data_IF_863989786798
#
_entry.id   IF_863989786798
#
_cell.length_a   1.000
_cell.length_b   1.000
_cell.length_c   1.000
_cell.angle_alpha   90.00
_cell.angle_beta   90.00
_cell.angle_gamma   90.00
#
_symmetry.space_group_name_H-M   'P 1'
#
loop_
_entity.id
_entity.type
_entity.pdbx_description
1 polymer ?
#
# COMPACT_ATOMS: atom_id res chain seq x y z
N UNK A 1 66.25 27.71 56.72
CA UNK A 1 65.61 26.60 57.30
C UNK A 1 64.32 26.72 58.00
N UNK A 2 63.34 26.53 56.76
CA UNK A 2 62.00 25.74 57.89
C UNK A 2 61.32 25.88 56.77
N UNK A 3 61.16 24.09 56.29
CA UNK A 3 59.94 23.81 55.28
C UNK A 3 58.78 23.80 56.03
N UNK A 4 57.60 23.89 55.88
CA UNK A 4 56.38 23.60 56.96
C UNK A 4 54.78 23.55 55.47
N UNK A 5 55.39 22.39 54.82
CA UNK A 5 54.57 21.92 54.17
C UNK A 5 52.74 21.46 54.88
N UNK A 6 51.71 21.84 54.51
CA UNK A 6 50.27 21.94 55.32
C UNK A 6 49.96 20.80 54.28
N UNK A 7 49.48 19.47 54.13
CA UNK A 7 48.97 18.93 52.56
C UNK A 7 46.76 19.07 53.15
N UNK A 8 46.71 19.42 52.11
CA UNK A 8 46.33 17.96 51.68
C UNK A 8 44.36 17.89 52.31
N UNK A 9 43.33 17.84 51.26
CA UNK A 9 42.00 17.85 51.58
C UNK A 9 40.79 18.13 50.54
N UNK A 10 41.33 17.65 49.30
CA UNK A 10 40.53 18.37 48.38
C UNK A 10 39.24 16.97 48.13
N UNK A 11 38.29 16.56 48.54
CA UNK A 11 37.03 16.08 48.88
C UNK A 11 36.45 15.60 47.67
N UNK A 12 37.40 15.67 46.45
CA UNK A 12 36.43 14.97 45.09
C UNK A 12 35.15 14.47 45.23
N UNK A 13 33.95 14.95 45.42
CA UNK A 13 32.72 14.05 44.82
C UNK A 13 32.00 14.64 43.64
N UNK A 14 32.97 13.47 42.55
CA UNK A 14 32.56 13.36 41.35
C UNK A 14 30.74 12.71 41.29
N UNK A 15 30.04 13.45 40.80
CA UNK A 15 28.79 13.04 40.47
C UNK A 15 28.71 12.47 39.28
N UNK A 16 28.51 10.96 39.88
CA UNK A 16 28.45 10.15 38.63
C UNK A 16 26.69 9.94 38.29
N UNK A 17 26.33 10.60 37.53
CA UNK A 17 24.79 11.15 37.69
C UNK A 17 24.52 10.65 36.14
N UNK A 18 24.88 10.20 35.28
CA UNK A 18 24.91 10.07 34.06
C UNK A 18 24.23 9.12 33.12
N UNK A 19 24.62 7.65 34.10
CA UNK A 19 24.13 6.93 33.04
C UNK A 19 22.31 5.95 32.85
N UNK A 20 21.68 6.59 33.66
CA UNK A 20 20.30 6.26 33.69
C UNK A 20 19.17 6.23 32.41
N UNK A 21 19.57 7.18 32.00
CA UNK A 21 18.47 7.58 30.94
C UNK A 21 18.91 7.16 29.63
N UNK A 22 19.72 6.44 29.34
CA UNK A 22 19.82 5.85 27.99
C UNK A 22 19.46 4.56 27.99
N UNK A 23 19.00 3.82 28.50
CA UNK A 23 18.20 2.36 28.78
C UNK A 23 16.86 2.40 28.49
N UNK A 24 16.17 3.59 28.99
CA UNK A 24 15.11 3.82 28.65
C UNK A 24 14.16 4.47 27.62
N UNK A 25 15.49 5.05 26.63
CA UNK A 25 15.09 5.48 25.03
C UNK A 25 15.02 3.86 24.08
N UNK A 26 15.65 3.33 24.26
CA UNK A 26 16.05 2.10 23.57
C UNK A 26 15.05 1.09 23.76
N UNK A 27 14.52 0.67 24.98
CA UNK A 27 13.28 0.51 25.62
C UNK A 27 11.98 1.04 24.66
N UNK A 28 11.83 2.11 24.76
CA UNK A 28 10.83 2.76 23.83
C UNK A 28 10.51 2.32 22.50
N UNK A 29 11.86 2.47 21.55
CA UNK A 29 11.89 2.47 20.08
C UNK A 29 12.03 0.69 19.65
N UNK A 30 12.33 -0.66 21.07
CA UNK A 30 12.30 -1.73 20.73
C UNK A 30 10.58 -1.79 21.04
N UNK A 31 9.57 -1.27 21.74
CA UNK A 31 8.49 -1.33 21.82
C UNK A 31 7.56 -0.84 20.74
N UNK A 32 7.62 0.00 20.21
CA UNK A 32 7.19 0.61 18.62
C UNK A 32 7.78 -0.70 17.95
N UNK A 33 8.40 -0.72 17.54
CA UNK A 33 9.07 -1.98 16.44
C UNK A 33 8.24 -3.35 16.70
N UNK A 34 8.27 -3.62 17.45
CA UNK A 34 6.98 -4.41 18.56
C UNK A 34 5.35 -4.78 17.58
N UNK A 35 5.32 -3.57 17.99
CA UNK A 35 3.50 -3.22 17.95
C UNK A 35 3.53 -2.76 16.33
N UNK A 36 4.20 -2.25 15.67
CA UNK A 36 4.38 -2.34 14.27
C UNK A 36 4.05 -4.05 13.60
N UNK A 37 5.13 -4.65 13.71
CA UNK A 37 5.10 -6.21 13.15
C UNK A 37 4.10 -6.97 13.78
N UNK A 38 3.46 -6.86 14.92
CA UNK A 38 1.99 -7.21 15.51
C UNK A 38 0.95 -6.75 14.76
N UNK A 39 1.04 -5.42 14.68
CA UNK A 39 -0.38 -5.10 13.16
C UNK A 39 -0.35 -5.39 12.24
N UNK A 40 0.75 -5.26 11.63
CA UNK A 40 1.21 -5.88 9.91
C UNK A 40 0.70 -7.72 10.00
N UNK A 41 1.40 -8.33 10.97
CA UNK A 41 1.02 -9.75 11.14
C UNK A 41 -0.51 -9.86 11.66
N UNK A 42 -1.03 -9.19 12.50
CA UNK A 42 -2.63 -9.18 12.41
C UNK A 42 -3.31 -8.58 11.20
N UNK A 43 -3.07 -7.79 10.18
CA UNK A 43 -3.74 -7.34 8.96
C UNK A 43 -3.22 -9.04 8.12
N UNK A 44 -2.06 -8.89 7.99
CA UNK A 44 -1.60 -10.31 6.98
C UNK A 44 -2.82 -11.70 7.33
N UNK A 45 -3.15 -11.98 8.77
CA UNK A 45 -3.54 -12.87 8.92
C UNK A 45 -5.41 -12.44 8.85
N UNK A 46 -6.02 -11.03 9.02
CA UNK A 46 -7.19 -11.25 8.51
C UNK A 46 -7.38 -11.27 7.01
N UNK A 47 -6.55 -10.57 6.83
CA UNK A 47 -6.51 -11.37 4.69
C UNK A 47 -6.48 -12.51 4.72
N UNK A 48 -5.96 -13.50 5.31
CA UNK A 48 -6.62 -14.90 4.72
C UNK A 48 -7.77 -15.71 5.44
N UNK A 49 -9.00 -14.93 5.86
CA UNK A 49 -10.32 -15.52 6.29
C UNK A 49 -11.13 -15.42 4.88
N UNK A 50 -10.76 -14.67 4.10
CA UNK A 50 -11.70 -13.99 2.90
C UNK A 50 -11.86 -15.00 1.90
N UNK A 51 -11.18 -16.37 2.08
CA UNK A 51 -10.94 -17.37 0.91
C UNK A 51 -12.57 -18.37 0.95
N UNK A 52 -13.30 -17.85 1.90
CA UNK A 52 -14.64 -18.66 1.43
C UNK A 52 -15.98 -18.45 0.68
N UNK A 53 -15.42 -19.08 -0.42
CA UNK A 53 -16.41 -19.73 -1.40
C UNK A 53 -17.68 -18.97 -1.64
N UNK A 54 -17.76 -17.73 -2.13
CA UNK A 54 -19.31 -17.64 -2.79
C UNK A 54 -19.30 -18.34 -3.44
N UNK A 55 -20.41 -19.26 -4.10
CA UNK A 55 -20.92 -20.30 -4.90
C UNK A 55 -21.93 -19.01 -5.95
N UNK A 56 -20.67 -18.75 -6.55
CA UNK A 56 -21.69 -17.02 -7.19
C UNK A 56 -22.60 -18.03 -8.55
N UNK A 57 -23.95 -17.20 -8.52
CA UNK A 57 -24.50 -18.09 -10.01
C UNK A 57 -23.84 -17.42 -10.94
N UNK A 58 -24.23 -18.81 -11.99
CA UNK A 58 -24.24 -18.71 -13.22
C UNK A 58 -24.53 -17.57 -14.41
N UNK A 59 -24.15 -16.44 -13.39
CA UNK A 59 -24.80 -15.30 -14.35
C UNK A 59 -24.29 -14.98 -15.42
N UNK A 60 -23.74 -14.21 -16.67
CA UNK A 60 -23.27 -13.58 -17.30
C UNK A 60 -22.64 -12.53 -16.85
N UNK A 61 -21.20 -12.87 -17.07
CA UNK A 61 -20.78 -11.10 -16.57
C UNK A 61 -20.66 -10.27 -17.82
N UNK A 62 -20.80 -8.56 -17.48
CA UNK A 62 -20.80 -7.76 -19.13
C UNK A 62 -18.82 -7.42 -18.93
N UNK A 63 -18.21 -7.77 -19.80
CA UNK A 63 -16.91 -6.77 -19.85
C UNK A 63 -17.07 -5.17 -19.47
N UNK A 64 -17.97 -4.85 -20.14
CA UNK A 64 -17.92 -3.61 -20.08
C UNK A 64 -17.86 -2.98 -18.65
N UNK A 65 -18.69 -3.38 -17.79
CA UNK A 65 -18.98 -3.85 -16.67
C UNK A 65 -17.78 -3.70 -15.28
N UNK A 66 -16.82 -5.02 -16.23
CA UNK A 66 -15.81 -5.19 -15.65
C UNK A 66 -14.89 -4.39 -16.09
N UNK A 67 -14.70 -3.76 -16.69
CA UNK A 67 -13.56 -2.97 -17.11
C UNK A 67 -14.05 -1.60 -16.35
N UNK A 68 -15.06 -0.79 -15.85
CA UNK A 68 -15.50 0.40 -15.50
C UNK A 68 -14.87 -0.18 -13.94
N UNK A 69 -15.11 -1.45 -13.24
CA UNK A 69 -14.74 -1.65 -11.94
C UNK A 69 -13.52 -1.66 -12.08
N UNK A 70 -12.55 -2.00 -12.94
CA UNK A 70 -11.04 -2.19 -12.61
C UNK A 70 -10.36 -0.92 -13.08
N UNK A 71 -11.16 -0.05 -13.79
CA UNK A 71 -10.97 2.22 -13.78
C UNK A 71 -11.30 2.46 -12.07
N UNK A 72 -12.39 1.85 -11.67
CA UNK A 72 -12.80 2.85 -10.22
C UNK A 72 -11.46 2.40 -9.11
N UNK A 73 -11.08 0.91 -9.11
CA UNK A 73 -10.51 -0.04 -8.10
C UNK A 73 -9.40 -1.03 -8.48
N UNK A 74 -8.53 -0.83 -8.62
CA UNK A 74 -7.52 -1.77 -8.66
C UNK A 74 -7.77 -3.16 -8.63
N UNK A 75 -7.94 -4.11 -9.16
CA UNK A 75 -8.55 -5.64 -8.85
C UNK A 75 -9.86 -5.56 -8.93
N UNK A 76 -10.80 -4.37 -8.83
CA UNK A 76 -12.21 -4.82 -8.65
C UNK A 76 -12.94 -5.01 -9.55
N UNK A 77 -12.32 -5.31 -11.10
CA UNK A 77 -12.39 -5.65 -12.24
C UNK A 77 -12.79 -7.44 -12.36
N UNK A 78 -11.76 -8.07 -11.94
CA UNK A 78 -11.45 -9.13 -11.32
C UNK A 78 -12.16 -9.79 -10.24
N UNK A 79 -12.29 -9.30 -8.91
CA UNK A 79 -13.53 -9.76 -8.13
C UNK A 79 -14.58 -9.53 -9.08
N UNK A 80 -15.10 -9.10 -9.72
CA UNK A 80 -16.90 -8.22 -10.09
C UNK A 80 -16.59 -10.24 -11.02
N UNK A 81 -15.34 -10.24 -12.21
CA UNK A 81 -15.81 -11.42 -13.07
C UNK A 81 -15.44 -12.53 -12.42
N UNK A 82 -15.36 -12.70 -11.01
CA UNK A 82 -14.90 -14.38 -9.84
C UNK A 82 -13.81 -14.52 -10.06
N UNK A 83 -12.76 -13.93 -10.15
CA UNK A 83 -11.26 -13.92 -10.55
C UNK A 83 -10.74 -13.84 -9.00
N UNK A 84 -11.41 -14.29 -8.04
CA UNK A 84 -11.19 -13.32 -6.83
C UNK A 84 -9.71 -13.00 -6.07
N UNK A 85 -9.01 -14.37 -6.30
CA UNK A 85 -7.75 -14.40 -5.78
C UNK A 85 -6.51 -13.56 -6.77
N UNK A 86 -7.08 -13.73 -8.30
CA UNK A 86 -6.28 -11.96 -9.10
C UNK A 86 -6.67 -10.98 -8.63
N UNK A 87 -7.72 -10.39 -8.14
CA UNK A 87 -8.09 -9.32 -8.01
C UNK A 87 -7.69 -8.59 -6.65
N UNK A 88 -7.74 -9.81 -5.02
CA UNK A 88 -6.78 -9.49 -4.42
C UNK A 88 -5.25 -9.14 -4.55
N UNK A 89 -5.04 -10.35 -4.91
CA UNK A 89 -3.32 -10.20 -5.86
C UNK A 89 -2.96 -8.74 -5.97
N UNK A 90 -3.81 -8.27 -6.98
CA UNK A 90 -3.73 -6.99 -7.73
C UNK A 90 -3.65 -6.28 -6.87
N UNK A 91 -5.23 -5.90 -6.12
CA UNK A 91 -5.40 -4.81 -4.86
C UNK A 91 -4.11 -4.75 -3.74
N UNK A 92 -3.67 -5.84 -3.21
CA UNK A 92 -3.09 -6.00 -1.95
C UNK A 92 -1.68 -5.56 -2.73
N UNK A 93 -1.39 -5.92 -3.48
CA UNK A 93 -0.17 -5.61 -4.15
C UNK A 93 0.20 -4.23 -4.65
N UNK A 94 -0.53 -3.60 -5.14
CA UNK A 94 -0.65 -2.30 -5.50
C UNK A 94 -1.08 -1.29 -4.19
N UNK A 95 -1.83 -1.70 -3.47
CA UNK A 95 -1.88 -0.83 -2.03
C UNK A 95 -0.68 -1.24 -1.45
N UNK A 96 0.05 -1.84 -1.44
CA UNK A 96 0.92 -2.58 -0.23
C UNK A 96 2.10 -1.84 -0.78
N UNK A 97 2.50 -1.79 -2.22
CA UNK A 97 3.69 -1.41 -2.95
C UNK A 97 3.52 0.17 -2.79
N UNK A 98 2.22 1.04 -2.57
CA UNK A 98 1.93 2.47 -2.31
C UNK A 98 2.49 2.80 -0.85
N UNK A 99 1.68 2.06 0.13
CA UNK A 99 1.92 2.48 1.33
C UNK A 99 2.96 2.16 1.70
N UNK A 100 3.69 0.71 1.22
CA UNK A 100 5.27 0.76 1.58
C UNK A 100 6.29 1.72 1.43
N UNK A 101 6.17 1.91 0.06
CA UNK A 101 6.74 3.37 -0.50
C UNK A 101 6.98 4.57 0.31
N UNK A 102 5.63 5.28 0.71
CA UNK A 102 5.23 6.20 1.67
C UNK A 102 5.58 6.07 2.74
N UNK A 103 5.80 4.64 3.53
CA UNK A 103 6.37 4.67 4.72
C UNK A 103 7.93 4.71 4.72
N UNK A 104 8.42 4.40 4.13
CA UNK A 104 9.69 4.18 3.88
C UNK A 104 10.39 5.21 3.58
N UNK A 105 10.04 6.43 3.09
CA UNK A 105 10.18 7.57 2.45
C UNK A 105 9.87 8.88 4.05
N UNK A 106 8.84 8.35 4.58
CA UNK A 106 8.58 9.17 6.03
C UNK A 106 9.61 8.55 7.03
N UNK A 107 10.14 7.37 7.33
CA UNK A 107 10.58 6.63 8.26
C UNK A 107 12.17 7.03 7.47
N UNK A 108 12.34 7.60 7.00
CA UNK A 108 13.69 7.98 5.95
C UNK A 108 14.86 9.01 7.02
N UNK A 109 13.91 9.93 7.01
CA UNK A 109 14.25 11.34 8.04
C UNK A 109 14.77 11.54 9.08
N UNK A 110 15.42 10.13 9.45
CA UNK A 110 16.53 10.60 10.77
C UNK A 110 16.77 9.12 11.32
N UNK A 111 18.36 9.60 10.80
CA UNK A 111 19.30 8.58 12.15
C UNK A 111 20.63 8.75 11.55
N UNK A 112 21.37 10.71 10.99
CA UNK A 112 22.38 11.09 10.33
C UNK A 112 23.09 10.31 11.95
N UNK A 113 23.54 9.63 12.37
CA UNK A 113 24.77 9.09 13.70
C UNK A 113 25.53 8.40 12.32
N UNK A 114 26.06 9.46 11.45
CA UNK A 114 27.25 8.90 11.30
C UNK A 114 27.98 9.22 12.60
N UNK A 115 29.04 8.10 12.96
CA UNK A 115 29.78 8.54 13.99
C UNK A 115 31.01 9.89 13.29
N UNK A 116 30.92 10.76 13.95
CA UNK A 116 32.36 11.67 13.58
C UNK A 116 33.32 10.99 13.55
N UNK A 117 33.62 9.91 12.64
CA UNK A 117 35.33 9.84 12.19
C UNK A 117 36.13 11.08 12.72
N UNK A 118 36.59 11.41 13.33
CA UNK A 118 37.40 11.91 14.32
C UNK A 118 39.13 11.92 13.23
N UNK A 119 38.57 12.82 12.07
CA UNK A 119 39.67 13.11 11.48
C UNK A 119 40.98 14.00 12.11
N UNK A 120 42.45 13.40 13.22
CA UNK A 120 43.06 14.08 13.66
C UNK A 120 43.08 15.43 12.84
N UNK A 121 43.29 15.31 11.74
CA UNK A 121 44.58 16.57 10.88
C UNK A 121 43.20 17.83 10.08
N UNK A 122 42.18 17.55 10.04
CA UNK A 122 41.49 18.83 9.63
C UNK A 122 40.78 19.70 10.72
N UNK A 123 41.96 20.52 10.63
CA UNK A 123 41.97 21.84 11.72
C UNK A 123 41.23 23.13 11.30
N UNK A 124 40.30 23.01 9.70
CA UNK A 124 39.20 23.46 9.35
C UNK A 124 38.23 23.86 9.91
N UNK A 125 37.03 24.63 10.84
CA UNK A 125 35.96 24.39 10.93
C UNK A 125 34.94 24.80 9.60
N UNK A 126 35.04 23.59 8.69
CA UNK A 126 34.22 23.72 7.36
C UNK A 126 33.29 23.08 8.19
N UNK A 127 32.54 23.92 8.08
CA UNK A 127 30.70 24.10 8.39
C UNK A 127 30.01 23.21 7.16
N UNK A 128 30.75 21.87 7.10
CA UNK A 128 29.35 21.46 6.07
C UNK A 128 28.70 21.77 6.45
N UNK A 129 27.87 22.58 5.01
CA UNK A 129 26.80 22.75 5.38
C UNK A 129 25.72 21.61 5.96
N UNK A 130 25.07 22.25 6.62
CA UNK A 130 23.53 21.54 7.13
C UNK A 130 22.96 20.82 5.82
N UNK A 131 23.46 19.32 5.84
CA UNK A 131 22.81 18.39 4.93
C UNK A 131 21.60 18.49 5.07
N UNK A 132 21.15 19.54 4.61
CA UNK A 132 19.48 19.91 4.31
C UNK A 132 18.48 18.70 4.37
N UNK A 133 18.13 18.23 5.27
CA UNK A 133 17.58 17.40 4.99
C UNK A 133 16.32 16.60 3.73
N UNK A 134 17.90 16.31 2.88
CA UNK A 134 17.58 15.81 1.18
C UNK A 134 16.57 14.46 1.72
N UNK A 135 15.56 14.50 2.29
CA UNK A 135 14.06 13.56 2.10
C UNK A 135 14.32 12.71 1.23
N UNK A 136 14.57 11.09 1.31
CA UNK A 136 14.45 10.42 0.10
C UNK A 136 13.31 9.91 -0.77
N UNK A 137 13.29 10.39 -1.50
CA UNK A 137 11.40 10.72 -2.47
C UNK A 137 11.64 9.01 -3.12
N UNK A 138 12.99 8.26 -3.51
CA UNK A 138 12.99 7.68 -4.04
C UNK A 138 12.09 6.02 -3.65
N UNK A 139 11.61 5.72 -2.42
CA UNK A 139 10.80 4.51 -2.06
C UNK A 139 9.43 4.89 -2.65
N UNK A 140 9.05 6.67 -2.22
CA UNK A 140 7.46 7.28 -2.72
C UNK A 140 7.74 6.67 -4.30
N UNK A 141 8.50 7.03 -5.01
CA UNK A 141 8.57 6.95 -6.56
C UNK A 141 8.36 5.37 -7.20
N UNK A 142 9.04 5.10 -5.98
CA UNK A 142 8.85 3.45 -6.81
C UNK A 142 7.87 2.48 -6.55
N UNK A 143 7.32 2.92 -5.20
CA UNK A 143 5.80 2.29 -4.95
C UNK A 143 4.89 3.32 -5.71
N UNK A 144 4.72 4.29 -6.06
CA UNK A 144 3.91 5.02 -7.11
C UNK A 144 4.15 4.13 -8.40
N UNK A 145 5.21 3.98 -9.02
CA UNK A 145 5.33 2.93 -10.27
C UNK A 145 4.59 1.66 -10.21
N UNK A 146 5.03 0.93 -9.14
CA UNK A 146 4.35 -0.17 -9.01
C UNK A 146 2.72 -0.47 -8.88
N UNK A 147 2.27 0.62 -8.23
CA UNK A 147 0.78 0.56 -7.95
C UNK A 147 0.15 1.65 -9.51
N UNK A 148 1.28 2.11 -10.14
CA UNK A 148 0.13 2.72 -11.69
C UNK A 148 0.66 1.47 -12.33
N UNK A 149 1.74 0.84 -12.75
CA UNK A 149 1.90 -0.33 -13.64
C UNK A 149 0.45 -1.47 -12.65
N UNK A 150 0.22 -1.75 -11.64
CA UNK A 150 -0.60 -2.83 -11.44
C UNK A 150 -2.23 -2.38 -11.48
N UNK A 151 -2.68 -1.08 -11.51
CA UNK A 151 -3.38 -0.55 -11.75
C UNK A 151 -3.85 -0.61 -13.58
N UNK A 152 -3.04 -0.31 -14.47
CA UNK A 152 -3.25 -0.45 -15.61
C UNK A 152 -3.48 -1.55 -16.20
N UNK A 153 -2.63 -2.52 -15.73
CA UNK A 153 -2.60 -3.59 -16.07
C UNK A 153 -3.89 -4.56 -15.17
N UNK A 154 -4.72 -4.25 -14.17
CA UNK A 154 -5.69 -4.52 -13.90
C UNK A 154 -7.22 -4.22 -14.75
N UNK A 155 -6.73 -3.15 -15.58
CA UNK A 155 -8.09 -2.28 -16.53
C UNK A 155 -7.68 -2.58 -17.87
N UNK A 156 -6.33 -3.26 -18.00
CA UNK A 156 -6.81 -4.14 -19.63
C UNK A 156 -6.90 -5.47 -19.56
N UNK A 157 -6.49 -6.22 -18.04
CA UNK A 157 -7.22 -7.37 -18.06
C UNK A 157 -8.59 -8.03 -17.54
N UNK A 158 -8.77 -7.17 -16.55
CA UNK A 158 -10.56 -6.97 -15.89
C UNK A 158 -11.55 -7.52 -17.29
N UNK A 159 -11.59 -6.86 -19.02
CA UNK A 159 -12.68 -7.39 -19.57
C UNK A 159 -12.34 -8.82 -19.67
N UNK A 160 -11.34 -9.20 -19.87
CA UNK A 160 -10.51 -10.13 -20.43
C UNK A 160 -10.97 -11.33 -19.49
N UNK A 161 -11.14 -10.95 -18.29
CA UNK A 161 -10.98 -11.52 -17.20
C UNK A 161 -12.95 -12.05 -17.34
N UNK A 162 -13.92 -11.08 -17.45
CA UNK A 162 -15.45 -11.25 -17.82
C UNK A 162 -15.63 -12.68 -18.55
N UNK A 163 -14.72 -12.03 -19.71
CA UNK A 163 -14.78 -13.23 -21.16
C UNK A 163 -14.13 -14.53 -20.68
N UNK A 164 -13.50 -14.80 -20.11
CA UNK A 164 -12.33 -16.07 -19.34
C UNK A 164 -13.66 -16.94 -18.34
N UNK A 165 -14.19 -16.14 -17.50
CA UNK A 165 -15.19 -16.61 -16.64
C UNK A 165 -16.75 -17.03 -17.27
N UNK A 166 -17.18 -16.26 -18.41
CA UNK A 166 -18.50 -16.41 -19.25
C UNK A 166 -17.92 -17.67 -20.20
N UNK A 167 -16.56 -18.23 -21.12
CA UNK A 167 -16.30 -19.39 -21.30
C UNK A 167 -16.31 -20.05 -20.38
N UNK A 168 -15.84 -20.23 -19.11
CA UNK A 168 -15.55 -21.40 -18.39
C UNK A 168 -17.20 -22.04 -17.62
N UNK A 169 -18.09 -20.95 -17.99
CA UNK A 169 -19.58 -21.43 -17.75
C UNK A 169 -20.46 -21.63 -19.35
N UNK A 170 -20.00 -21.29 -19.80
CA UNK A 170 -20.46 -22.05 -21.10
C UNK A 170 -21.68 -20.91 -21.84
N UNK A 171 -21.36 -19.26 -21.12
CA UNK A 171 -22.02 -18.48 -21.43
C UNK A 171 -21.34 -17.44 -22.66
N UNK A 172 -20.32 -18.12 -23.32
CA UNK A 172 -19.54 -17.31 -24.40
C UNK A 172 -20.20 -16.72 -25.35
N UNK A 173 -21.45 -17.78 -25.74
CA UNK A 173 -22.05 -17.53 -26.95
C UNK A 173 -23.19 -16.21 -26.88
N UNK A 174 -23.61 -16.06 -25.07
CA UNK A 174 -24.65 -15.51 -25.10
C UNK A 174 -24.32 -13.86 -25.20
N UNK A 175 -24.39 -13.29 -26.18
CA UNK A 175 -24.07 -11.29 -26.47
C UNK A 175 -25.64 -10.99 -25.37
N UNK A 176 -25.22 -10.21 -24.26
CA UNK A 176 -26.08 -10.56 -23.60
C UNK A 176 -27.43 -9.63 -24.92
N UNK A 177 -28.69 -10.08 -24.94
CA UNK A 177 -29.74 -9.30 -25.31
C UNK A 177 -30.47 -7.91 -24.79
N UNK A 178 -29.61 -7.15 -25.15
CA UNK A 178 -30.29 -5.92 -24.80
C UNK A 178 -31.78 -5.22 -25.06
N UNK A 179 -32.86 -5.66 -24.23
CA UNK A 179 -33.79 -6.00 -24.10
C UNK A 179 -34.00 -4.25 -23.98
N UNK A 180 -34.23 -3.44 -25.02
CA UNK A 180 -34.66 -2.04 -24.84
C UNK A 180 -36.32 -1.81 -25.00
N UNK A 181 -36.59 -1.33 -23.85
CA UNK A 181 -38.26 -1.44 -23.66
C UNK A 181 -38.52 0.07 -24.75
N UNK A 182 -39.37 -0.45 -26.02
CA UNK A 182 -39.44 0.11 -26.67
C UNK A 182 -41.08 1.10 -26.58
N UNK A 183 -40.90 2.35 -26.42
CA UNK A 183 -42.51 3.02 -26.00
C UNK A 183 -42.83 3.56 -27.28
N UNK A 184 -43.69 2.93 -28.29
CA UNK A 184 -44.49 2.92 -29.67
C UNK A 184 -45.00 4.02 -29.31
N UNK A 185 -44.54 5.50 -29.61
CA UNK A 185 -45.14 6.92 -29.98
C UNK A 185 -46.44 6.40 -31.08
N UNK A 186 -47.46 6.27 -31.15
CA UNK A 186 -48.32 6.86 -31.53
C UNK A 186 -49.28 7.68 -30.62
N UNK A 187 -50.08 8.72 -30.45
CA UNK A 187 -50.58 9.51 -29.08
C UNK A 187 -52.36 8.57 -28.65
N UNK A 188 -52.81 7.99 -29.03
CA UNK A 188 -53.91 7.11 -29.04
C UNK A 188 -53.77 5.65 -28.82
N UNK A 189 -53.15 5.06 -29.08
CA UNK A 189 -53.19 3.27 -28.58
C UNK A 189 -51.88 3.01 -27.78
N UNK A 190 -52.47 2.63 -26.44
CA UNK A 190 -51.27 1.53 -25.53
C UNK A 190 -51.23 0.45 -25.75
N UNK A 191 -50.50 -0.13 -26.92
CA UNK A 191 -49.84 -0.87 -27.00
C UNK A 191 -48.41 -0.73 -26.37
N UNK A 192 -48.56 -1.76 -25.42
CA UNK A 192 -47.62 -2.15 -24.63
C UNK A 192 -46.40 -3.76 -25.34
N UNK A 193 -45.65 -3.34 -26.22
CA UNK A 193 -45.28 -4.32 -26.92
C UNK A 193 -43.55 -4.52 -27.00
N UNK A 194 -43.23 -5.63 -27.06
CA UNK A 194 -41.77 -5.42 -26.47
C UNK A 194 -41.10 -6.32 -27.54
N UNK A 195 -40.36 -5.63 -28.35
CA UNK A 195 -39.58 -5.49 -29.44
C UNK A 195 -38.26 -6.56 -28.99
N UNK A 196 -37.91 -7.56 -29.30
CA UNK A 196 -36.23 -8.01 -28.80
C UNK A 196 -35.53 -7.81 -30.00
N UNK A 197 -35.03 -7.08 -29.72
CA UNK A 197 -33.75 -6.93 -31.37
C UNK A 197 -32.81 -7.89 -30.92
N UNK A 198 -32.31 -8.78 -31.49
CA UNK A 198 -31.03 -9.58 -31.41
C UNK A 198 -30.09 -9.06 -32.38
N UNK A 199 -29.07 -8.96 -31.51
CA UNK A 199 -28.07 -7.84 -31.98
C UNK A 199 -26.74 -9.42 -32.90
N UNK A 200 -26.92 -9.90 -34.03
CA UNK A 200 -26.55 -11.26 -34.21
C UNK A 200 -24.90 -10.38 -34.46
#
# INVERSE_FOLDING_TARGET
MDVKEAGEGVSGAGEESGDCESEDANSRRLRMKCRMVAIIAMLCLLASQASGQTAKSKEYKDPKTATTWGYLLPGAGHIYAGEQGKGWLLMGTSVGALSAGLAMTLTSGGDSDIPNTFDPYDESPRSYGSADDLQDWTPAYVGLGVFSLGWIYSMVDAGKAAERTNRKHGLSWLKPVRVVPYVAGKADQREWGVRVKVAL
#
